data_IF_369572506367
#
_entry.id   IF_369572506367
#
_cell.length_a   1.000
_cell.length_b   1.000
_cell.length_c   1.000
_cell.angle_alpha   90.00
_cell.angle_beta   90.00
_cell.angle_gamma   90.00
#
_symmetry.space_group_name_H-M   'P 1'
#
loop_
_entity.id
_entity.type
_entity.pdbx_description
1 polymer ?
#
# COMPACT_ATOMS: atom_id res chain seq x y z
N UNK A 1 -4.87 -1.72 22.70
CA UNK A 1 -5.28 -1.36 21.70
C UNK A 1 -5.07 -2.14 20.18
N UNK A 2 -6.31 -2.59 19.60
CA UNK A 2 -6.22 -3.11 18.46
C UNK A 2 -5.60 -3.05 17.26
N UNK A 3 -4.58 -4.23 16.87
CA UNK A 3 -3.95 -3.91 15.93
C UNK A 3 -4.42 -3.27 14.24
N UNK A 4 -3.41 -3.34 13.80
CA UNK A 4 -3.87 -2.30 11.90
C UNK A 4 -4.01 -3.78 11.20
N UNK A 5 -4.09 -4.88 11.93
CA UNK A 5 -4.57 -6.36 11.12
C UNK A 5 -6.31 -6.33 11.33
N UNK A 6 -6.33 -6.12 12.63
CA UNK A 6 -7.70 -6.52 13.07
C UNK A 6 -8.68 -5.19 12.97
N UNK A 7 -7.77 -3.91 12.80
CA UNK A 7 -8.51 -2.88 12.00
C UNK A 7 -9.56 -2.55 11.27
N UNK A 8 -8.81 -3.61 9.91
CA UNK A 8 -9.12 -3.55 8.44
C UNK A 8 -9.83 -4.80 8.34
N UNK A 9 -10.50 -5.53 9.05
CA UNK A 9 -11.12 -6.58 9.00
C UNK A 9 -12.57 -6.18 8.51
N UNK A 10 -12.98 -7.12 7.86
CA UNK A 10 -14.46 -6.70 7.07
C UNK A 10 -15.42 -8.23 6.87
N UNK A 11 -16.74 -7.85 7.29
CA UNK A 11 -17.57 -9.18 6.82
C UNK A 11 -18.11 -8.83 5.83
N UNK A 12 -18.50 -9.78 4.92
CA UNK A 12 -19.53 -9.90 4.03
C UNK A 12 -21.20 -9.69 4.79
N UNK A 13 -21.68 -8.84 3.77
CA UNK A 13 -23.49 -8.73 4.30
C UNK A 13 -23.82 -9.86 2.97
N UNK A 14 -24.25 -10.88 3.69
CA UNK A 14 -24.22 -12.60 2.69
C UNK A 14 -25.79 -12.03 2.17
N UNK A 15 -26.64 -10.93 2.09
CA UNK A 15 -27.74 -10.23 1.95
C UNK A 15 -27.30 -9.72 0.04
N UNK A 16 -26.30 -9.03 0.11
CA UNK A 16 -25.76 -8.43 -1.04
C UNK A 16 -24.83 -9.50 -1.84
N UNK A 17 -24.24 -10.37 -1.49
CA UNK A 17 -23.67 -11.00 -2.50
C UNK A 17 -24.47 -11.99 -3.96
N UNK A 18 -23.51 -11.84 -4.79
CA UNK A 18 -23.76 -12.01 -6.51
C UNK A 18 -22.87 -12.17 -7.31
N UNK A 19 -22.13 -12.58 -8.15
CA UNK A 19 -21.04 -12.89 -9.17
C UNK A 19 -20.45 -12.03 -9.49
N UNK A 20 -20.95 -10.56 -9.37
CA UNK A 20 -20.59 -9.17 -9.66
C UNK A 20 -20.71 -8.48 -8.98
N UNK A 21 -21.27 -8.87 -7.57
CA UNK A 21 -21.39 -7.55 -6.36
C UNK A 21 -20.88 -8.16 -5.13
N UNK A 22 -20.52 -7.27 -4.02
CA UNK A 22 -20.80 -8.07 -2.62
C UNK A 22 -20.37 -6.33 -1.55
N UNK A 23 -21.12 -6.73 -0.55
CA UNK A 23 -21.50 -5.46 0.43
C UNK A 23 -20.17 -5.75 1.72
N UNK A 24 -19.26 -5.41 2.24
CA UNK A 24 -18.32 -5.71 3.11
C UNK A 24 -18.58 -4.81 4.40
N UNK A 25 -19.13 -5.41 5.81
CA UNK A 25 -19.27 -4.08 6.76
C UNK A 25 -18.12 -3.95 7.64
N UNK A 26 -17.88 -3.45 8.87
CA UNK A 26 -17.23 -3.27 9.81
C UNK A 26 -17.22 -1.98 10.48
N UNK A 27 -16.27 -1.64 11.47
CA UNK A 27 -16.23 -0.22 11.97
C UNK A 27 -14.98 0.17 12.16
N UNK A 28 -14.80 1.58 11.95
CA UNK A 28 -13.58 2.23 12.51
C UNK A 28 -12.89 2.73 13.65
N UNK A 29 -11.39 2.30 13.58
CA UNK A 29 -10.71 1.97 14.95
C UNK A 29 -9.85 3.32 15.07
N UNK A 30 -10.94 3.87 15.92
CA UNK A 30 -9.10 5.19 16.52
C UNK A 30 -8.41 5.68 16.47
N UNK A 31 -7.88 4.07 17.05
CA UNK A 31 -6.81 4.34 16.89
C UNK A 31 -5.86 4.83 15.58
N UNK A 32 -6.63 4.19 14.40
CA UNK A 32 -5.63 4.51 13.06
C UNK A 32 -5.94 6.16 12.35
N UNK A 33 -6.13 6.42 13.37
CA UNK A 33 -6.69 8.16 13.30
C UNK A 33 -6.36 9.07 13.11
N UNK A 34 -5.57 10.04 12.57
CA UNK A 34 -4.96 11.22 12.87
C UNK A 34 -6.18 12.52 13.30
N UNK A 35 -6.15 12.87 14.55
CA UNK A 35 -6.94 13.18 14.85
C UNK A 35 -8.54 12.68 14.79
N UNK A 36 -9.44 13.51 14.61
CA UNK A 36 -10.82 12.32 14.57
C UNK A 36 -10.70 11.84 13.30
N UNK A 37 -9.88 11.93 12.21
CA UNK A 37 -9.81 11.23 10.80
C UNK A 37 -9.52 10.52 10.51
N UNK A 38 -9.73 9.26 10.31
CA UNK A 38 -9.07 7.81 9.71
C UNK A 38 -7.56 8.19 8.58
N UNK A 39 -6.70 7.72 8.90
CA UNK A 39 -5.71 7.86 8.29
C UNK A 39 -5.91 7.36 6.77
N UNK A 40 -5.87 7.53 5.41
CA UNK A 40 -6.45 7.83 3.95
C UNK A 40 -5.63 6.42 3.89
N UNK A 41 -4.75 5.87 3.81
CA UNK A 41 -3.74 4.80 3.62
C UNK A 41 -4.89 3.39 4.80
N UNK A 42 -5.61 3.78 5.75
CA UNK A 42 -5.73 2.75 6.40
C UNK A 42 -7.74 2.60 6.41
N UNK A 43 -7.93 3.87 5.55
CA UNK A 43 -9.53 3.63 4.85
C UNK A 43 -9.29 2.26 3.63
N UNK A 44 -8.13 3.05 2.94
CA UNK A 44 -7.67 2.10 1.48
C UNK A 44 -7.53 0.99 2.22
N UNK A 45 -6.78 0.52 3.41
CA UNK A 45 -6.63 -1.25 3.21
C UNK A 45 -7.57 -1.89 3.94
N UNK A 46 -8.87 -1.21 4.68
CA UNK A 46 -10.47 -1.68 4.60
C UNK A 46 -10.52 -1.88 3.11
N UNK A 47 -10.76 -0.98 2.02
CA UNK A 47 -11.37 -1.07 0.74
C UNK A 47 -10.78 -2.54 0.34
N UNK A 48 -9.56 -2.20 0.12
CA UNK A 48 -8.60 -3.12 -0.47
C UNK A 48 -8.76 -4.83 0.11
N UNK A 49 -8.64 -4.73 1.33
CA UNK A 49 -8.86 -5.85 2.12
C UNK A 49 -10.12 -6.91 1.47
N UNK A 50 -11.62 -6.01 1.76
CA UNK A 50 -12.68 -6.25 0.72
C UNK A 50 -12.36 -6.79 0.03
N UNK A 51 -11.85 -5.80 -1.59
CA UNK A 51 -11.84 -6.55 -2.34
C UNK A 51 -11.13 -8.11 -2.43
N UNK A 52 -10.40 -8.24 -1.77
CA UNK A 52 -9.39 -9.17 -1.83
C UNK A 52 -10.06 -10.76 -1.53
N UNK A 53 -10.66 -10.52 0.07
CA UNK A 53 -12.15 -11.42 0.06
C UNK A 53 -13.11 -11.79 -1.49
N UNK A 54 -13.28 -10.52 -1.88
CA UNK A 54 -14.61 -10.81 -2.86
C UNK A 54 -13.72 -11.40 -3.82
N UNK A 55 -12.72 -11.67 -3.79
CA UNK A 55 -11.85 -11.98 -5.20
C UNK A 55 -11.66 -13.72 -4.81
N UNK A 56 -11.96 -14.08 -3.42
CA UNK A 56 -11.99 -15.16 -3.03
C UNK A 56 -13.87 -16.11 -3.08
N UNK A 57 -14.54 -15.07 -3.51
CA UNK A 57 -16.05 -16.13 -3.08
C UNK A 57 -16.46 -16.66 -4.19
N UNK A 58 -17.28 -18.05 -3.63
CA UNK A 58 -17.38 -19.17 -4.73
C UNK A 58 -18.34 -18.51 -5.39
N UNK A 59 -19.14 -17.53 -5.41
CA UNK A 59 -19.77 -16.88 -6.25
C UNK A 59 -19.18 -16.33 -7.47
N UNK A 60 -18.22 -15.28 -7.04
CA UNK A 60 -17.26 -14.70 -8.25
C UNK A 60 -16.68 -16.26 -9.11
N UNK A 61 -16.51 -16.78 -8.45
CA UNK A 61 -14.94 -17.80 -8.77
C UNK A 61 -15.55 -19.25 -9.72
N UNK A 62 -16.84 -19.15 -9.69
CA UNK A 62 -17.34 -20.48 -10.37
C UNK A 62 -18.10 -19.96 -11.65
N UNK A 63 -18.20 -18.46 -11.82
CA UNK A 63 -18.16 -17.73 -13.44
C UNK A 63 -17.64 -17.86 -14.34
N UNK A 64 -18.22 -18.30 -15.74
CA UNK A 64 -17.49 -19.16 -16.96
C UNK A 64 -16.37 -18.60 -17.30
N UNK A 65 -15.83 -17.44 -16.80
CA UNK A 65 -14.52 -17.02 -17.28
C UNK A 65 -13.34 -17.88 -17.07
N UNK A 66 -13.02 -18.53 -18.40
CA UNK A 66 -10.93 -19.11 -18.35
C UNK A 66 -10.23 -18.43 -16.93
N UNK A 67 -10.14 -19.92 -16.41
CA UNK A 67 -10.74 -19.14 -15.12
C UNK A 67 -8.92 -18.98 -14.42
N UNK A 68 -8.54 -17.93 -14.48
CA UNK A 68 -7.32 -17.18 -13.91
C UNK A 68 -7.87 -16.55 -12.61
N UNK A 69 -7.06 -17.18 -11.43
CA UNK A 69 -7.63 -16.45 -10.54
C UNK A 69 -6.29 -14.94 -10.07
N UNK A 70 -7.26 -13.55 -9.91
CA UNK A 70 -6.59 -12.61 -10.08
C UNK A 70 -6.67 -12.10 -8.54
N UNK A 71 -5.61 -12.89 -7.60
CA UNK A 71 -5.28 -12.69 -6.23
C UNK A 71 -4.74 -11.34 -5.78
N UNK A 72 -3.73 -10.97 -6.99
CA UNK A 72 -2.80 -9.99 -6.82
C UNK A 72 -3.39 -8.78 -7.11
N UNK A 73 -3.33 -7.53 -6.27
CA UNK A 73 -3.67 -6.07 -6.88
C UNK A 73 -2.64 -5.58 -7.77
N UNK A 74 -3.18 -5.07 -8.68
CA UNK A 74 -2.34 -4.25 -10.04
C UNK A 74 -1.98 -2.71 -9.51
N UNK A 75 -3.31 -2.71 -9.66
CA UNK A 75 -3.53 -0.90 -9.40
C UNK A 75 -4.78 -0.59 -8.06
N UNK A 76 -4.74 0.48 -7.39
CA UNK A 76 -5.26 0.96 -6.41
C UNK A 76 -5.48 2.46 -6.63
N UNK A 77 -6.43 2.92 -7.32
CA UNK A 77 -6.75 4.11 -7.49
C UNK A 77 -7.68 5.28 -6.75
N UNK A 78 -7.78 5.82 -5.79
CA UNK A 78 -8.73 6.08 -4.86
C UNK A 78 -9.30 7.62 -5.57
N UNK A 79 -10.38 8.14 -4.84
CA UNK A 79 -10.53 9.64 -4.93
C UNK A 79 -11.35 9.46 -3.49
N UNK A 80 -10.98 10.62 -2.74
CA UNK A 80 -11.46 10.97 -1.73
C UNK A 80 -12.40 11.98 -1.88
N UNK A 81 -13.66 11.83 -1.78
CA UNK A 81 -15.06 12.64 -1.68
C UNK A 81 -15.31 13.48 -0.52
N UNK A 82 -15.53 12.58 0.56
CA UNK A 82 -15.46 13.02 1.91
C UNK A 82 -14.89 12.81 2.60
N UNK A 83 -14.59 13.20 3.99
CA UNK A 83 -13.66 12.62 5.19
C UNK A 83 -14.73 11.53 5.61
N UNK A 84 -13.99 10.28 5.54
CA UNK A 84 -14.44 9.04 6.54
C UNK A 84 -14.38 9.67 8.13
N UNK A 85 -14.84 8.47 8.74
CA UNK A 85 -15.68 9.03 10.34
C UNK A 85 -15.60 7.84 10.36
N UNK A 86 -16.12 7.68 12.31
CA UNK A 86 -15.80 6.88 13.65
C UNK A 86 -17.15 5.73 13.03
N UNK A 87 -18.18 6.01 12.04
CA UNK A 87 -19.44 5.34 11.88
C UNK A 87 -18.86 4.36 11.33
N UNK A 88 -19.72 3.26 11.93
CA UNK A 88 -19.80 1.79 11.37
C UNK A 88 -19.63 2.22 9.48
N UNK A 89 -18.93 1.21 8.45
CA UNK A 89 -18.82 1.26 7.25
C UNK A 89 -19.45 0.20 6.64
N UNK A 90 -19.77 0.76 5.30
CA UNK A 90 -20.20 -0.32 4.15
C UNK A 90 -19.17 0.13 3.30
N UNK A 91 -18.33 -1.37 2.45
CA UNK A 91 -17.54 -1.24 1.63
C UNK A 91 -18.38 -1.97 0.52
N UNK A 92 -19.12 -1.61 -0.79
CA UNK A 92 -19.60 -2.22 -1.92
C UNK A 92 -18.71 -1.98 -2.97
N UNK A 93 -18.39 -3.68 -3.51
CA UNK A 93 -17.41 -4.10 -4.27
C UNK A 93 -18.12 -4.34 -5.72
N UNK A 94 -18.09 -3.52 -6.88
CA UNK A 94 -18.97 -4.19 -7.80
C UNK A 94 -18.02 -4.66 -8.56
N UNK A 95 -18.25 -5.66 -10.24
CA UNK A 95 -16.92 -5.86 -10.82
C UNK A 95 -18.03 -5.35 -12.32
N UNK A 96 -16.84 -4.52 -12.59
CA UNK A 96 -17.26 -3.79 -14.03
C UNK A 96 -16.85 -5.12 -15.22
N UNK A 97 -15.39 -5.52 -14.97
CA UNK A 97 -14.50 -6.45 -16.32
C UNK A 97 -13.99 -7.67 -15.53
N UNK A 98 -14.02 -8.81 -16.10
CA UNK A 98 -13.27 -9.94 -16.12
C UNK A 98 -12.66 -10.33 -17.59
N UNK A 99 -11.25 -10.54 -17.45
CA UNK A 99 -10.48 -11.01 -18.73
C UNK A 99 -9.96 -12.23 -17.94
N UNK A 100 -9.26 -12.55 -18.96
CA UNK A 100 -7.85 -13.61 -19.07
C UNK A 100 -6.63 -12.69 -18.17
N UNK A 101 -6.48 -11.96 -18.12
CA UNK A 101 -5.12 -11.10 -16.97
C UNK A 101 -5.61 -10.27 -16.25
N UNK A 102 -6.62 -9.56 -16.27
CA UNK A 102 -6.97 -8.57 -15.15
C UNK A 102 -8.66 -9.01 -14.88
N UNK A 103 -8.83 -8.41 -13.49
CA UNK A 103 -10.77 -7.99 -13.40
C UNK A 103 -10.44 -6.52 -12.96
N UNK A 104 -11.21 -5.98 -13.38
CA UNK A 104 -11.57 -4.65 -13.14
C UNK A 104 -12.47 -4.52 -12.18
N UNK A 105 -12.46 -3.92 -11.03
CA UNK A 105 -13.25 -3.34 -10.17
C UNK A 105 -13.84 -2.21 -10.08
N UNK A 106 -15.04 -1.94 -9.25
CA UNK A 106 -14.90 -0.54 -8.69
C UNK A 106 -15.55 -0.72 -6.78
N UNK A 107 -14.35 -0.04 -6.31
CA UNK A 107 -15.00 -0.79 -5.00
C UNK A 107 -15.23 0.88 -3.84
N UNK A 108 -16.02 1.20 -3.27
CA UNK A 108 -16.35 2.50 -2.75
C UNK A 108 -17.09 2.09 -0.90
N UNK A 109 -16.26 3.24 -0.74
CA UNK A 109 -16.66 3.58 1.35
C UNK A 109 -17.65 4.08 1.46
N UNK A 110 -18.98 3.78 1.84
CA UNK A 110 -20.07 4.47 2.18
C UNK A 110 -20.07 4.44 3.60
N UNK A 111 -20.68 5.38 4.36
CA UNK A 111 -20.97 5.92 6.36
C UNK A 111 -22.26 6.64 6.01
N UNK A 112 -23.11 6.46 6.70
CA UNK A 112 -24.33 7.07 7.49
C UNK A 112 -24.91 7.83 5.85
N UNK A 113 -25.18 6.58 4.66
CA UNK A 113 -25.84 6.88 3.65
C UNK A 113 -24.29 7.92 2.27
N UNK A 114 -23.47 8.23 2.65
CA UNK A 114 -22.76 9.10 1.85
C UNK A 114 -21.43 8.00 1.49
N UNK A 115 -21.43 8.31 0.43
CA UNK A 115 -20.26 7.97 -0.59
C UNK A 115 -18.65 8.90 0.16
N UNK A 116 -17.73 8.29 0.75
CA UNK A 116 -16.95 8.79 0.96
C UNK A 116 -15.78 8.63 0.40
N UNK A 117 -15.46 7.54 -0.08
CA UNK A 117 -14.54 7.52 -1.39
C UNK A 117 -14.68 6.00 -2.11
N UNK A 118 -14.16 6.08 -3.44
CA UNK A 118 -14.49 5.82 -4.68
C UNK A 118 -13.40 5.17 -5.21
N UNK A 119 -12.98 4.12 -5.35
CA UNK A 119 -11.43 3.21 -6.16
C UNK A 119 -12.26 2.47 -7.20
N UNK A 120 -10.87 2.72 -8.82
CA UNK A 120 -10.84 1.39 -9.00
C UNK A 120 -10.02 0.90 -8.83
N UNK A 121 -10.44 -0.36 -8.73
CA UNK A 121 -9.16 -1.27 -8.61
C UNK A 121 -9.21 -2.42 -9.96
N UNK A 122 -7.55 -2.79 -10.13
CA UNK A 122 -7.25 -3.70 -11.12
C UNK A 122 -6.34 -4.79 -10.61
N UNK A 123 -7.27 -6.16 -10.48
CA UNK A 123 -6.46 -7.39 -9.88
C UNK A 123 -6.19 -7.74 -10.98
N UNK A 124 -4.53 -8.89 -10.53
CA UNK A 124 -4.36 -9.88 -11.61
C UNK A 124 -3.76 -11.13 -10.86
N UNK A 125 -2.86 -11.58 -11.58
CA UNK A 125 -1.90 -13.06 -10.76
C UNK A 125 -0.18 -12.65 -11.40
N UNK A 126 0.75 -12.27 -10.17
CA UNK A 126 1.61 -11.74 -10.99
C UNK A 126 2.34 -13.13 -11.58
N UNK A 127 2.38 -14.13 -10.77
CA UNK A 127 3.27 -15.21 -10.85
C UNK A 127 2.49 -15.83 -12.41
N UNK A 128 1.19 -15.58 -12.90
CA UNK A 128 0.65 -16.05 -14.03
C UNK A 128 1.34 -15.16 -15.55
N UNK A 129 1.84 -13.82 -15.19
CA UNK A 129 1.99 -12.94 -15.67
C UNK A 129 3.49 -13.10 -16.23
N UNK A 130 4.02 -13.31 -14.72
CA UNK A 130 5.56 -13.35 -14.62
C UNK A 130 5.72 -14.91 -15.45
N UNK A 131 5.15 -16.16 -15.37
CA UNK A 131 5.36 -17.09 -16.45
C UNK A 131 5.51 -17.00 -17.57
N UNK A 132 3.77 -15.69 -17.82
CA UNK A 132 3.59 -15.77 -19.99
C UNK A 132 4.79 -14.92 -20.31
N UNK A 133 5.50 -14.49 -19.26
CA UNK A 133 6.62 -13.07 -20.06
C UNK A 133 7.66 -14.13 -20.13
N UNK A 134 8.09 -15.17 -18.83
CA UNK A 134 9.14 -15.85 -19.18
C UNK A 134 9.01 -16.71 -20.45
N UNK A 135 7.73 -16.95 -20.91
CA UNK A 135 7.38 -18.04 -22.16
C UNK A 135 8.44 -17.14 -23.21
N UNK A 136 8.12 -15.95 -23.48
CA UNK A 136 8.53 -14.74 -24.45
C UNK A 136 9.50 -14.73 -24.23
N UNK A 137 10.66 -14.98 -23.23
CA UNK A 137 12.00 -15.03 -23.12
C UNK A 137 12.91 -15.18 -24.58
N UNK A 138 13.85 -14.36 -25.44
CA UNK A 138 14.45 -14.62 -25.95
C UNK A 138 15.74 -15.52 -25.42
N UNK A 139 15.88 -16.37 -26.11
CA UNK A 139 16.30 -17.68 -25.68
C UNK A 139 18.17 -16.99 -26.10
N UNK A 140 18.79 -17.50 -25.25
CA UNK A 140 20.68 -17.66 -25.78
C UNK A 140 21.00 -16.30 -25.07
N UNK A 141 20.67 -15.67 -24.39
CA UNK A 141 21.10 -14.63 -23.41
C UNK A 141 21.59 -14.63 -22.02
N UNK A 142 22.49 -14.48 -21.67
CA UNK A 142 23.50 -14.93 -20.60
C UNK A 142 23.91 -13.08 -20.24
N UNK A 143 24.32 -13.61 -18.88
CA UNK A 143 24.54 -12.61 -18.20
C UNK A 143 24.39 -11.14 -17.76
N UNK A 144 24.95 -10.37 -17.59
CA UNK A 144 23.93 -9.01 -17.97
C UNK A 144 22.93 -8.50 -19.35
N UNK A 145 23.23 -9.34 -19.81
CA UNK A 145 22.31 -9.39 -21.36
C UNK A 145 20.57 -9.45 -21.19
N UNK A 146 20.41 -10.38 -20.10
CA UNK A 146 19.41 -10.85 -19.77
C UNK A 146 18.61 -9.39 -19.49
N UNK A 147 19.22 -8.65 -18.55
CA UNK A 147 18.70 -7.71 -18.33
C UNK A 147 18.86 -6.12 -19.24
N UNK A 148 18.63 -6.36 -20.74
CA UNK A 148 19.15 -4.99 -21.49
C UNK A 148 17.71 -5.18 -22.37
N UNK A 149 17.10 -4.55 -22.74
CA UNK A 149 15.44 -4.43 -23.08
C UNK A 149 15.63 -4.64 -24.65
N UNK A 150 16.81 -4.61 -25.27
CA UNK A 150 17.14 -4.32 -26.51
C UNK A 150 17.31 -5.43 -26.89
N UNK A 151 18.12 -6.18 -26.04
CA UNK A 151 18.56 -7.51 -26.41
C UNK A 151 17.36 -8.56 -25.77
N UNK A 152 16.78 -8.67 -24.84
CA UNK A 152 15.75 -9.59 -24.45
C UNK A 152 14.41 -8.89 -24.60
N UNK A 153 14.52 -8.38 -25.94
CA UNK A 153 12.68 -8.82 -26.32
C UNK A 153 11.50 -7.97 -25.69
N UNK A 154 12.55 -6.76 -24.89
CA UNK A 154 11.65 -5.93 -23.73
C UNK A 154 10.74 -7.08 -22.56
N UNK A 155 10.99 -8.04 -22.27
CA UNK A 155 10.88 -9.06 -21.57
C UNK A 155 10.90 -8.99 -20.17
N UNK A 156 9.62 -8.97 -19.26
CA UNK A 156 9.41 -8.15 -17.44
C UNK A 156 10.84 -9.39 -17.47
N UNK A 157 11.70 -8.46 -16.82
CA UNK A 157 13.11 -8.19 -15.91
C UNK A 157 12.72 -8.75 -14.50
N UNK A 158 13.37 -9.33 -13.64
CA UNK A 158 13.06 -9.34 -11.90
C UNK A 158 13.34 -7.87 -11.23
N UNK A 159 14.30 -7.11 -12.28
CA UNK A 159 15.64 -6.32 -11.73
C UNK A 159 14.48 -4.83 -12.91
N UNK A 160 14.48 -3.69 -12.59
CA UNK A 160 14.40 -2.08 -13.72
C UNK A 160 15.76 -1.95 -13.48
N UNK A 161 16.49 -1.88 -14.69
CA UNK A 161 17.62 -1.36 -15.21
C UNK A 161 18.09 0.48 -15.21
N UNK A 162 16.83 0.38 -14.86
CA UNK A 162 17.27 2.33 -14.84
C UNK A 162 16.40 2.90 -13.59
N UNK A 163 15.87 1.53 -12.72
CA UNK A 163 15.57 1.95 -11.20
C UNK A 163 16.84 2.02 -10.42
N UNK A 164 16.89 3.12 -9.18
CA UNK A 164 18.28 3.53 -8.33
C UNK A 164 18.24 2.30 -7.99
N UNK A 165 19.02 1.72 -7.77
CA UNK A 165 19.70 0.63 -6.49
C UNK A 165 18.83 1.45 -5.38
N UNK A 166 17.98 0.31 -4.48
CA UNK A 166 16.91 0.68 -2.95
C UNK A 166 17.92 1.98 -3.00
N UNK A 167 16.85 3.03 -2.72
CA UNK A 167 17.23 4.50 -2.98
C UNK A 167 17.41 5.52 -1.75
N UNK A 168 17.40 4.45 -0.04
CA UNK A 168 17.58 5.13 1.08
C UNK A 168 18.69 4.38 1.32
N UNK A 169 19.41 5.19 2.33
CA UNK A 169 20.89 4.95 2.94
C UNK A 169 20.74 3.15 3.95
N UNK A 170 21.23 2.79 4.14
CA UNK A 170 21.57 1.34 4.84
C UNK A 170 20.50 2.19 6.59
N UNK A 171 19.91 1.07 7.12
CA UNK A 171 19.19 1.72 8.23
C UNK A 171 20.44 2.24 9.39
N UNK A 172 21.59 1.75 9.14
CA UNK A 172 22.21 1.73 10.61
C UNK A 172 23.40 2.94 10.22
N UNK A 173 22.81 3.77 8.66
CA UNK A 173 23.17 5.32 8.41
C UNK A 173 21.80 6.11 8.59
N UNK A 174 21.02 5.85 9.28
CA UNK A 174 19.41 6.36 9.56
C UNK A 174 19.49 6.64 10.65
N UNK A 175 18.74 8.13 11.02
CA UNK A 175 18.28 8.24 12.74
C UNK A 175 18.07 7.13 13.14
N UNK A 176 18.33 6.64 14.73
CA UNK A 176 17.97 5.87 15.78
C UNK A 176 16.54 5.41 15.23
N UNK A 177 16.00 4.38 15.02
CA UNK A 177 14.11 4.23 15.08
C UNK A 177 13.91 4.77 16.18
N UNK A 178 12.42 5.09 16.66
CA UNK A 178 11.57 5.92 17.55
C UNK A 178 10.31 5.50 16.83
N UNK A 179 9.62 5.74 18.31
CA UNK A 179 8.03 5.82 18.02
C UNK A 179 7.70 6.92 17.17
N UNK A 180 6.83 6.99 16.15
CA UNK A 180 6.36 7.92 15.77
C UNK A 180 5.41 8.92 16.57
N UNK A 181 5.10 8.82 17.71
CA UNK A 181 4.59 9.33 18.51
C UNK A 181 3.08 9.92 18.71
N UNK A 182 2.62 10.38 19.41
CA UNK A 182 1.35 10.11 20.11
C UNK A 182 0.54 11.67 19.42
N UNK A 183 1.39 12.77 19.40
CA UNK A 183 1.41 14.21 19.44
C UNK A 183 2.43 14.72 18.35
N UNK A 184 2.29 15.83 17.58
CA UNK A 184 2.68 16.35 17.18
C UNK A 184 3.22 17.97 17.49
N UNK A 185 4.62 18.48 17.64
CA UNK A 185 4.48 19.74 17.92
C UNK A 185 3.07 20.77 17.27
N UNK A 186 2.64 20.33 16.24
CA UNK A 186 1.47 21.16 15.70
C UNK A 186 0.20 20.73 16.44
N UNK A 187 0.29 19.94 17.57
CA UNK A 187 -0.88 19.99 18.52
C UNK A 187 -1.58 18.71 17.97
N UNK A 188 -1.34 18.19 16.32
CA UNK A 188 -1.89 17.02 15.86
C UNK A 188 -1.85 15.58 16.74
N UNK A 189 -2.98 14.76 16.79
CA UNK A 189 -2.48 13.27 17.27
C UNK A 189 -2.79 12.37 16.56
N UNK A 190 -1.80 11.61 16.83
CA UNK A 190 -1.87 9.99 16.18
C UNK A 190 -1.93 8.96 17.03
N UNK A 191 -3.18 8.39 16.97
CA UNK A 191 -3.50 7.13 17.83
C UNK A 191 -2.76 5.99 17.77
N UNK A 192 -2.22 5.68 16.65
CA UNK A 192 -1.19 4.94 16.55
C UNK A 192 0.22 5.01 16.41
N UNK A 193 0.46 6.19 16.75
CA UNK A 193 2.12 7.05 17.48
C UNK A 193 3.31 5.71 18.26
N UNK A 194 2.30 5.29 18.86
CA UNK A 194 2.95 4.10 19.47
C UNK A 194 3.18 2.58 19.32
N UNK A 195 2.41 2.72 17.59
CA UNK A 195 2.13 1.26 17.35
C UNK A 195 3.05 1.03 15.86
N UNK A 196 3.79 2.37 15.50
CA UNK A 196 4.61 2.50 14.70
C UNK A 196 6.03 3.39 14.80
N UNK A 197 7.03 2.42 14.26
CA UNK A 197 8.20 3.29 14.72
C UNK A 197 9.15 3.62 13.40
N UNK A 198 9.64 4.98 13.17
CA UNK A 198 10.39 5.49 12.03
C UNK A 198 11.60 6.18 12.27
N UNK A 199 12.29 5.88 11.13
CA UNK A 199 13.78 5.98 11.22
C UNK A 199 14.43 7.04 9.77
N UNK A 200 14.24 7.86 9.57
CA UNK A 200 14.85 9.15 8.57
C UNK A 200 16.12 9.14 8.15
N UNK A 201 15.91 9.11 7.08
CA UNK A 201 17.46 9.08 5.67
C UNK A 201 17.65 10.34 5.93
N UNK A 202 18.66 11.08 6.83
CA UNK A 202 19.35 12.54 6.51
C UNK A 202 19.92 12.68 5.30
N UNK A 203 20.38 11.61 4.39
CA UNK A 203 20.74 11.55 3.20
C UNK A 203 19.58 12.42 2.39
N UNK A 204 18.13 12.13 2.43
CA UNK A 204 17.32 12.53 1.34
C UNK A 204 16.94 14.02 1.89
N UNK A 205 16.75 14.65 3.24
CA UNK A 205 16.73 15.08 3.92
C UNK A 205 17.78 16.78 2.97
N UNK A 206 18.74 16.08 2.93
CA UNK A 206 19.94 17.30 2.68
C UNK A 206 19.75 17.42 1.02
N UNK A 207 19.09 16.17 -0.13
CA UNK A 207 18.93 16.14 -1.33
C UNK A 207 17.67 17.76 -1.53
N UNK A 208 16.76 17.62 -0.72
CA UNK A 208 15.66 18.76 -0.86
C UNK A 208 16.71 19.98 -0.64
N UNK A 209 18.01 20.49 0.33
CA UNK A 209 18.44 21.34 0.36
C UNK A 209 19.32 21.58 -1.29
N UNK A 210 19.66 21.04 -2.04
CA UNK A 210 20.44 20.68 -3.06
C UNK A 210 20.11 20.36 -4.05
N UNK A 211 19.14 20.21 -4.52
CA UNK A 211 18.13 20.21 -6.11
C UNK A 211 17.00 20.77 -6.23
N UNK A 212 16.35 20.45 -7.20
CA UNK A 212 15.03 21.40 -7.28
C UNK A 212 13.91 20.81 -7.35
N UNK A 213 14.03 19.54 -6.31
CA UNK A 213 13.49 18.60 -5.52
C UNK A 213 13.24 18.27 -4.43
N UNK A 214 12.00 18.30 -3.87
CA UNK A 214 11.78 18.00 -2.56
C UNK A 214 11.51 16.71 -1.99
N UNK A 215 12.32 16.08 -1.17
CA UNK A 215 12.63 14.65 -1.19
C UNK A 215 12.68 14.07 0.48
N UNK A 216 12.26 13.07 0.71
CA UNK A 216 12.42 12.39 1.89
C UNK A 216 11.91 10.96 1.65
N UNK A 217 13.04 10.37 2.37
CA UNK A 217 13.31 9.08 2.64
C UNK A 217 13.13 8.49 4.08
N UNK A 218 12.19 7.24 4.80
CA UNK A 218 12.70 6.45 6.18
C UNK A 218 12.10 5.13 5.64
N UNK A 219 12.41 4.35 6.96
CA UNK A 219 12.12 3.62 7.31
C UNK A 219 10.81 3.39 8.46
N UNK A 220 9.50 2.34 7.94
CA UNK A 220 8.35 2.32 8.94
C UNK A 220 8.86 0.80 9.43
N UNK A 221 8.07 0.85 10.97
CA UNK A 221 8.07 -0.46 11.02
C UNK A 221 7.36 -0.64 12.14
N UNK A 222 5.70 -1.15 11.78
CA UNK A 222 4.67 -1.96 12.57
C UNK A 222 5.24 -2.13 14.23
N UNK A 223 4.50 -2.19 14.91
CA UNK A 223 4.88 -3.05 16.23
C UNK A 223 4.39 -4.68 15.94
N UNK A 224 5.44 -5.38 16.36
CA UNK A 224 4.73 -7.28 16.56
C UNK A 224 3.45 -7.26 17.08
N UNK A 225 2.43 -7.47 16.88
CA UNK A 225 0.65 -8.00 17.05
C UNK A 225 0.97 -9.70 17.22
N UNK A 226 0.16 -10.06 18.33
CA UNK A 226 -0.21 -11.58 18.55
C UNK A 226 -0.80 -11.50 16.96
N UNK A 227 -0.62 -12.78 16.84
CA UNK A 227 -1.07 -13.71 15.48
C UNK A 227 -2.90 -13.51 15.36
N UNK A 228 -3.71 -13.06 14.65
CA UNK A 228 -5.07 -13.34 14.29
C UNK A 228 -5.95 -14.55 14.26
N UNK A 229 -6.46 -14.69 15.31
CA UNK A 229 -7.02 -16.19 15.14
C UNK A 229 -8.52 -15.95 14.88
N UNK A 230 -8.46 -15.92 13.15
CA UNK A 230 -9.86 -16.04 12.30
C UNK A 230 -10.18 -17.65 12.27
N UNK A 231 -11.51 -16.88 11.64
CA UNK A 231 -12.40 -18.31 11.43
C UNK A 231 -11.95 -18.87 9.70
N UNK A 232 -10.91 -19.25 9.40
CA UNK A 232 -9.82 -20.27 8.30
C UNK A 232 -11.08 -20.35 6.74
N UNK A 233 -12.08 -21.00 7.60
CA UNK A 233 -13.02 -21.49 6.60
C UNK A 233 -13.67 -20.15 5.88
N UNK A 234 -14.17 -19.33 6.96
CA UNK A 234 -14.64 -18.36 6.42
C UNK A 234 -13.81 -17.07 5.62
N UNK A 235 -12.46 -16.72 6.16
CA UNK A 235 -11.56 -16.04 5.02
C UNK A 235 -11.25 -16.82 3.42
N UNK A 236 -11.41 -18.26 3.91
CA UNK A 236 -10.98 -18.93 2.66
C UNK A 236 -12.37 -18.70 1.44
N UNK A 237 -13.18 -18.92 2.35
CA UNK A 237 -14.73 -18.22 1.23
C UNK A 237 -15.19 -17.02 0.65
N UNK A 238 -13.85 -16.15 1.21
CA UNK A 238 -14.24 -14.14 1.18
C UNK A 238 -15.21 -13.88 2.18
N UNK A 239 -15.54 -14.64 3.08
CA UNK A 239 -17.03 -14.36 4.20
C UNK A 239 -16.09 -13.16 5.11
N UNK A 240 -14.61 -13.27 5.38
CA UNK A 240 -14.29 -12.81 6.23
C UNK A 240 -13.11 -12.01 5.46
N UNK A 241 -12.06 -10.66 5.23
CA UNK A 241 -11.26 -10.53 5.03
C UNK A 241 -10.29 -10.93 5.60
N UNK A 242 -8.80 -11.22 5.12
CA UNK A 242 -7.55 -11.86 6.02
C UNK A 242 -7.23 -11.03 6.87
N UNK A 243 -7.66 -9.25 6.54
CA UNK A 243 -6.38 -8.25 6.90
C UNK A 243 -4.98 -8.24 7.05
N UNK A 244 -4.53 -9.11 5.83
CA UNK A 244 -3.03 -9.15 5.77
C UNK A 244 -2.54 -8.05 4.75
N UNK A 245 -3.33 -7.58 4.07
CA UNK A 245 -2.70 -6.39 2.65
C UNK A 245 -2.32 -5.32 4.03
N UNK A 246 -1.11 -5.43 4.37
CA UNK A 246 -1.00 -3.34 4.95
C UNK A 246 -0.64 -2.32 3.90
N UNK A 247 -0.23 -3.18 2.95
CA UNK A 247 0.49 -1.82 1.38
C UNK A 247 -0.52 -0.01 1.97
N UNK A 248 -1.83 -0.25 1.50
CA UNK A 248 -2.42 0.81 1.51
C UNK A 248 -2.42 1.95 2.87
N UNK A 249 -1.90 1.59 3.89
CA UNK A 249 -1.53 2.14 5.01
C UNK A 249 -0.13 2.69 4.93
N UNK A 250 0.81 1.67 4.65
CA UNK A 250 2.07 1.78 4.46
C UNK A 250 2.50 2.70 3.20
N UNK A 251 1.92 2.60 2.13
CA UNK A 251 2.17 3.05 0.92
C UNK A 251 1.83 5.41 1.33
N UNK A 252 0.79 5.16 1.86
CA UNK A 252 0.33 6.91 2.71
C UNK A 252 1.00 7.14 3.87
N UNK A 253 2.13 6.26 4.57
CA UNK A 253 2.79 7.02 5.30
C UNK A 253 4.51 7.72 4.97
N UNK A 254 4.85 8.50 4.63
CA UNK A 254 5.60 9.33 3.92
C UNK A 254 5.62 10.51 4.25
N UNK A 255 6.33 11.46 4.33
CA UNK A 255 6.77 12.96 4.82
C UNK A 255 6.34 13.31 3.65
N UNK A 256 4.73 14.30 3.78
CA UNK A 256 4.42 15.18 3.15
C UNK A 256 5.35 16.30 2.23
N UNK A 257 5.22 16.38 1.06
CA UNK A 257 5.92 17.72 0.45
C UNK A 257 6.45 18.80 1.13
N UNK A 258 4.96 19.64 1.60
CA UNK A 258 5.39 20.70 2.42
C UNK A 258 5.64 20.73 3.86
N UNK A 259 6.08 19.44 4.29
CA UNK A 259 6.96 19.40 5.58
C UNK A 259 8.44 19.36 5.55
N UNK A 260 8.96 19.26 4.01
CA UNK A 260 10.17 19.02 3.91
C UNK A 260 10.83 20.38 3.08
N UNK A 261 10.02 21.53 3.62
CA UNK A 261 10.40 22.52 2.82
C UNK A 261 11.08 22.97 4.31
N UNK A 262 12.62 23.48 4.38
CA UNK A 262 13.22 23.86 5.32
C UNK A 262 12.29 25.07 5.99
N UNK A 263 12.48 25.22 6.97
CA UNK A 263 12.19 26.44 8.06
C UNK A 263 11.45 25.77 9.04
N UNK A 264 11.14 26.63 10.13
CA UNK A 264 9.44 26.48 10.72
C UNK A 264 8.13 27.22 9.91
N UNK A 265 7.53 25.91 9.70
CA UNK A 265 5.93 26.22 9.57
C UNK A 265 5.14 26.03 10.64
N UNK A 266 3.81 26.98 10.24
CA UNK A 266 2.75 26.70 11.27
C UNK A 266 1.89 25.18 10.69
N UNK A 267 1.41 24.81 11.63
CA UNK A 267 0.43 23.32 11.44
C UNK A 267 0.35 23.50 10.59
N UNK A 268 -0.31 22.69 9.12
CA UNK A 268 -1.44 22.46 8.56
C UNK A 268 -1.68 21.16 8.63
N UNK A 269 -2.64 20.89 7.94
CA UNK A 269 -3.62 19.22 7.43
C UNK A 269 -3.33 19.44 5.66
N UNK A 270 -3.06 18.69 5.89
CA UNK A 270 -3.06 17.57 3.97
C UNK A 270 -4.05 16.85 3.63
N UNK A 271 -5.46 17.54 3.20
CA UNK A 271 -6.53 16.03 2.72
C UNK A 271 -6.14 15.83 1.63
N UNK A 272 -5.94 14.50 1.36
CA UNK A 272 -5.64 13.56 0.27
C UNK A 272 -6.97 14.06 -0.10
N UNK A 273 -6.93 14.51 -2.04
CA UNK A 273 -8.07 14.47 -2.77
C UNK A 273 -7.69 12.90 -3.88
N UNK A 274 -6.68 12.85 -4.42
CA UNK A 274 -6.60 11.28 -4.76
C UNK A 274 -5.12 10.86 -4.39
N UNK A 275 -5.15 9.11 -4.44
CA UNK A 275 -3.86 8.48 -4.64
C UNK A 275 -4.13 7.37 -5.36
N UNK A 276 -3.06 7.01 -6.02
CA UNK A 276 -2.99 5.80 -6.68
C UNK A 276 -1.90 4.91 -6.20
N UNK A 277 -1.86 3.89 -5.75
CA UNK A 277 -0.96 2.62 -6.00
C UNK A 277 -1.06 1.54 -6.69
N UNK A 278 0.39 1.51 -7.49
CA UNK A 278 0.62 0.48 -8.56
C UNK A 278 1.84 -0.17 -7.74
N UNK A 279 0.66 -1.76 -7.65
CA UNK A 279 1.57 -2.74 -7.24
C UNK A 279 2.70 -2.91 -7.94
N UNK A 280 3.78 -3.36 -7.33
CA UNK A 280 4.91 -3.91 -8.36
C UNK A 280 5.58 -5.54 -8.43
N UNK A 281 4.61 -6.23 -7.16
CA UNK A 281 4.78 -8.00 -7.07
C UNK A 281 3.70 -8.55 -6.04
N UNK A 282 3.47 -9.65 -6.19
CA UNK A 282 2.63 -10.63 -5.58
C UNK A 282 3.47 -10.22 -4.00
N UNK A 283 2.31 -10.18 -3.04
CA UNK A 283 2.97 -9.85 -1.38
C UNK A 283 3.12 -11.27 -0.61
N UNK A 284 4.20 -11.71 0.00
CA UNK A 284 3.94 -13.02 0.45
C UNK A 284 3.36 -13.70 0.40
N UNK A 285 3.39 -15.06 0.18
CA UNK A 285 1.95 -16.20 0.46
C UNK A 285 2.35 -16.85 1.49
N UNK A 286 0.95 -17.18 1.85
CA UNK A 286 0.52 -17.60 3.37
C UNK A 286 0.51 -16.75 4.38
N UNK A 287 0.89 -16.75 5.89
CA UNK A 287 0.80 -16.21 6.82
C UNK A 287 1.70 -14.85 7.28
N UNK A 288 2.49 -14.98 6.13
CA UNK A 288 3.65 -13.80 6.23
C UNK A 288 2.79 -12.22 6.34
N UNK A 289 3.57 -11.46 6.67
CA UNK A 289 3.28 -9.94 6.53
C UNK A 289 3.88 -9.30 6.71
N UNK A 290 4.20 -7.77 5.87
CA UNK A 290 4.31 -7.11 5.51
C UNK A 290 4.60 -5.87 6.08
N UNK A 291 5.44 -5.69 7.54
CA UNK A 291 5.50 -4.90 8.45
C UNK A 291 6.26 -3.97 8.58
N UNK A 292 7.56 -4.06 8.08
CA UNK A 292 9.08 -3.32 7.83
C UNK A 292 8.70 -2.88 6.28
N UNK A 293 8.43 -1.62 6.23
CA UNK A 293 8.72 -0.85 5.01
C UNK A 293 9.94 0.23 4.67
N UNK A 294 10.65 0.45 3.39
CA UNK A 294 10.76 1.68 3.69
C UNK A 294 10.33 2.81 2.67
N UNK A 295 10.04 3.76 2.73
CA UNK A 295 9.08 4.90 2.00
C UNK A 295 10.10 5.87 1.65
N UNK A 296 10.63 6.38 0.23
CA UNK A 296 11.01 7.56 -0.78
C UNK A 296 9.83 8.28 -0.88
N UNK A 297 10.11 9.53 -0.84
CA UNK A 297 8.53 10.87 -1.23
C UNK A 297 9.50 11.38 -2.04
N UNK A 298 8.87 12.09 -3.14
CA UNK A 298 8.79 13.41 -3.76
C UNK A 298 8.26 14.03 -3.62
N UNK A 299 8.90 15.52 -3.99
CA UNK A 299 7.40 16.31 -4.49
C UNK A 299 8.17 17.71 -5.38
N UNK A 300 7.22 18.04 -6.51
CA UNK A 300 7.85 19.19 -7.30
C UNK A 300 7.19 20.56 -7.06
N UNK A 301 5.63 20.63 -7.27
CA UNK A 301 4.83 21.62 -7.41
C UNK A 301 4.15 21.72 -5.87
N UNK A 302 3.95 22.77 -5.68
CA UNK A 302 3.22 23.30 -4.74
C UNK A 302 2.60 24.88 -5.30
N UNK A 303 1.16 24.42 -5.86
CA UNK A 303 0.52 25.60 -6.48
C UNK A 303 -1.11 25.62 -6.18
N UNK A 304 -1.06 26.84 -6.03
CA UNK A 304 -2.89 27.23 -5.46
C UNK A 304 -3.17 26.15 -4.56
N UNK A 305 -2.08 26.30 -3.25
CA UNK A 305 -2.71 25.62 -2.35
C UNK A 305 -2.85 23.82 -2.37
N UNK A 306 -2.22 23.21 -3.64
CA UNK A 306 -2.54 21.64 -3.75
C UNK A 306 -0.55 21.57 -3.99
N UNK A 307 -0.69 19.91 -3.69
CA UNK A 307 0.75 19.49 -3.76
C UNK A 307 0.63 18.81 -4.13
N UNK A 308 1.50 17.87 -5.00
CA UNK A 308 1.89 16.08 -5.12
C UNK A 308 2.57 15.54 -4.67
N UNK A 309 2.71 14.23 -4.48
CA UNK A 309 3.83 13.47 -3.36
C UNK A 309 3.86 12.08 -4.60
N UNK A 310 5.07 12.09 -5.67
CA UNK A 310 5.28 11.04 -5.87
C UNK A 310 6.46 10.06 -4.74
N UNK A 311 5.89 8.71 -4.41
CA UNK A 311 6.30 7.36 -3.05
C UNK A 311 7.05 6.48 -3.63
N UNK A 312 8.10 6.28 -3.48
CA UNK A 312 8.71 4.53 -3.88
C UNK A 312 8.14 3.73 -2.84
N UNK A 313 7.26 2.39 -2.38
CA UNK A 313 7.31 1.60 -1.07
C UNK A 313 8.17 0.47 -1.50
N UNK A 314 9.06 0.25 -0.91
CA UNK A 314 10.35 -0.81 -0.62
C UNK A 314 9.81 -1.47 0.56
N UNK A 315 10.08 -3.34 0.53
CA UNK A 315 10.63 -4.09 1.58
C UNK A 315 11.52 -3.53 2.37
N UNK A 316 11.95 -3.79 3.61
CA UNK A 316 12.53 -3.42 4.83
C UNK A 316 13.91 -4.20 4.29
N UNK A 317 14.94 -4.04 4.49
CA UNK A 317 16.27 -5.49 4.11
C UNK A 317 16.44 -6.50 4.86
N UNK A 318 15.99 -6.38 6.07
CA UNK A 318 15.62 -7.68 7.17
C UNK A 318 14.76 -8.39 6.70
N UNK A 319 13.38 -8.24 5.55
CA UNK A 319 12.45 -8.64 4.94
C UNK A 319 12.58 -9.02 3.74
N UNK A 320 13.97 -9.15 3.43
CA UNK A 320 14.24 -9.74 2.03
C UNK A 320 13.72 -11.32 2.01
N UNK A 321 13.62 -12.01 2.59
CA UNK A 321 13.75 -13.52 3.00
C UNK A 321 11.95 -13.59 3.04
N UNK A 322 11.15 -12.78 2.73
CA UNK A 322 9.60 -12.61 2.25
C UNK A 322 9.43 -12.99 0.91
N UNK A 323 10.67 -12.26 0.16
CA UNK A 323 10.52 -12.39 -1.27
C UNK A 323 11.28 -13.34 -2.50
N UNK A 324 12.31 -13.46 -1.29
CA UNK A 324 13.08 -14.38 -2.40
C UNK A 324 12.97 -16.00 -2.47
N UNK A 325 11.78 -16.39 -1.45
CA UNK A 325 11.52 -17.30 -1.37
C UNK A 325 10.06 -18.49 -2.96
N UNK A 326 10.44 -17.38 -3.15
CA UNK A 326 9.43 -17.13 -5.15
C UNK A 326 10.67 -17.67 -5.93
N UNK A 327 11.80 -17.74 -5.47
CA UNK A 327 13.08 -17.73 -6.80
C UNK A 327 13.55 -19.35 -6.79
N UNK A 328 13.25 -20.22 -6.01
CA UNK A 328 13.82 -21.59 -5.93
C UNK A 328 12.56 -22.57 -6.24
N UNK A 329 11.55 -22.28 -6.55
CA UNK A 329 10.19 -23.16 -6.90
C UNK A 329 10.91 -23.28 -8.42
N UNK A 330 11.67 -22.35 -9.15
CA UNK A 330 11.97 -22.96 -10.59
C UNK A 330 13.57 -23.33 -10.76
N UNK A 331 14.66 -22.70 -10.11
CA UNK A 331 15.84 -23.45 -10.32
C UNK A 331 16.00 -23.99 -9.59
N UNK A 332 17.06 -24.91 -10.67
CA UNK A 332 17.77 -26.54 -10.72
C UNK A 332 18.70 -25.84 -9.22
N UNK A 333 18.75 -27.15 -8.46
CA UNK A 333 19.87 -26.71 -7.09
C UNK A 333 21.13 -26.22 -8.05
N UNK A 334 21.52 -25.37 -7.39
CA UNK A 334 23.22 -24.76 -7.87
C UNK A 334 23.47 -23.66 -8.24
N UNK A 335 22.16 -22.72 -8.65
CA UNK A 335 22.77 -21.67 -9.20
C UNK A 335 22.37 -20.14 -8.47
N UNK A 336 23.97 -19.89 -7.52
CA UNK A 336 24.37 -19.08 -7.06
C UNK A 336 23.52 -18.03 -6.67
N UNK A 337 23.71 -18.01 -5.15
CA UNK A 337 23.43 -17.25 -4.21
C UNK A 337 23.88 -15.65 -4.58
N UNK A 338 22.71 -14.68 -4.22
CA UNK A 338 23.49 -13.50 -4.09
C UNK A 338 24.40 -13.53 -2.81
N UNK A 339 25.72 -12.81 -3.43
CA UNK A 339 26.93 -12.61 -2.30
C UNK A 339 26.79 -12.66 -0.97
N UNK A 340 26.85 -13.71 -0.38
CA UNK A 340 26.41 -14.18 0.83
C UNK A 340 26.79 -13.05 1.62
N UNK A 341 25.50 -12.32 2.09
CA UNK A 341 25.26 -11.16 3.25
C UNK A 341 25.04 -10.09 2.13
N UNK A 342 25.00 -9.64 1.16
CA UNK A 342 23.74 -8.46 0.16
C UNK A 342 22.71 -8.56 1.04
N UNK A 343 22.64 -7.85 1.85
CA UNK A 343 20.97 -7.13 2.11
C UNK A 343 20.34 -6.36 0.82
N UNK A 344 19.08 -7.15 0.23
CA UNK A 344 18.01 -6.49 -0.88
C UNK A 344 16.98 -6.18 -0.12
N UNK A 345 16.47 -4.88 -0.89
CA UNK A 345 15.00 -4.35 -0.51
C UNK A 345 14.30 -4.57 -1.75
N UNK A 346 13.25 -4.62 -1.98
CA UNK A 346 11.95 -5.58 -3.62
C UNK A 346 11.48 -3.82 -3.08
N UNK A 347 11.11 -3.09 -4.47
CA UNK A 347 10.29 -2.22 -4.40
C UNK A 347 8.70 -3.25 -4.68
N UNK A 348 7.85 -2.88 -3.49
CA UNK A 348 6.49 -3.50 -3.41
C UNK A 348 5.64 -2.37 -4.18
N UNK A 349 5.71 -1.03 -4.11
CA UNK A 349 4.21 -0.37 -4.47
C UNK A 349 5.18 1.18 -5.24
N UNK A 350 4.02 1.86 -6.06
CA UNK A 350 4.76 2.89 -6.40
C UNK A 350 3.24 3.75 -6.18
N UNK A 351 3.28 4.95 -5.67
CA UNK A 351 2.08 5.73 -4.92
C UNK A 351 2.44 7.24 -5.56
N UNK A 352 0.98 7.96 -5.89
CA UNK A 352 1.22 9.21 -6.52
C UNK A 352 -0.42 9.75 -5.66
N UNK A 353 0.20 10.70 -4.59
CA UNK A 353 -0.75 11.73 -3.96
C UNK A 353 -0.85 12.84 -4.77
N UNK A 354 -2.33 13.70 -5.03
CA UNK A 354 -2.42 14.81 -4.94
C UNK A 354 -3.17 15.39 -3.45
N UNK A 355 -2.85 16.11 -3.00
CA UNK A 355 -3.25 17.15 -1.80
C UNK A 355 -3.72 18.67 -1.56
N UNK A 356 -4.36 18.73 -0.60
CA UNK A 356 -4.64 20.40 -0.33
C UNK A 356 -3.62 20.57 0.65
N UNK A 357 -3.01 22.33 0.81
CA UNK A 357 -2.43 22.52 2.48
C UNK A 357 -3.60 23.48 2.60
N UNK A 358 -4.18 23.14 3.71
CA UNK A 358 -5.20 23.98 4.43
C UNK A 358 -4.78 24.53 6.18
N UNK A 359 -5.06 25.01 6.30
CA UNK A 359 -4.44 25.32 7.88
C UNK A 359 -5.13 24.43 8.90
N UNK A 360 -4.58 24.28 9.84
CA UNK A 360 -4.90 22.67 10.76
C UNK A 360 -6.66 23.48 11.19
N UNK A 361 -6.79 24.85 11.46
CA UNK A 361 -7.65 25.26 12.51
C UNK A 361 -9.49 24.38 11.11
N UNK A 362 -9.24 24.23 10.27
CA UNK A 362 -10.25 23.62 9.38
C UNK A 362 -10.44 22.40 9.83
N UNK A 363 -8.87 21.88 10.08
CA UNK A 363 -9.58 19.89 10.35
C UNK A 363 -10.29 20.27 11.78
N UNK A 364 -9.90 21.02 12.95
CA UNK A 364 -10.56 21.01 13.67
C UNK A 364 -12.00 21.23 13.65
N UNK A 365 -12.54 22.40 13.03
CA UNK A 365 -13.74 22.80 12.98
C UNK A 365 -14.28 21.34 12.53
N UNK A 366 -13.85 20.71 11.79
CA UNK A 366 -14.39 19.44 11.43
C UNK A 366 -15.09 18.42 12.06
N UNK A 367 -14.39 18.70 13.61
CA UNK A 367 -14.58 17.65 14.98
C UNK A 367 -15.64 18.41 15.82
N UNK A 368 -15.35 19.71 15.97
CA UNK A 368 -16.79 20.81 16.26
C UNK A 368 -18.07 20.44 16.16
N UNK A 369 -18.52 20.53 14.45
CA UNK A 369 -19.32 20.38 13.65
C UNK A 369 -20.33 18.64 14.11
N UNK A 370 -19.76 18.14 14.52
CA UNK A 370 -20.20 16.46 14.60
C UNK A 370 -20.53 16.58 16.49
N UNK A 371 -20.02 17.51 17.25
CA UNK A 371 -20.60 17.04 18.87
C UNK A 371 -22.27 18.03 18.78
#
# INVERSE_FOLDING_TARGET
MPGLQSAILSRLDESSITPTNATYTGTIDTTWCIGSVPQGGYSLSIILNAVLAFMLTPELTSTNIKSVPHHDPLILSATYIQAVTWTPYQVRVTVLKRGKSLSNLQAELWQDGVMRITTQVLMTNFAIQKQSADRTKVQGINGKDVHNPVLNGYSVTEESQWAPKFPLSPPEKCEKPRFFGNQAESGKTFGFGNLLTISEDPLQARSTLTSDQLSAGAYYELVAEPTLALDEKLVAKGRLSSGRNLIPFLADMFTSPPMMIPGKHKSHWYPTLHLTIEFKRALPAGDAIVRRTATLSRGRFMINGQHESDSELWSHPKDQHLFEQHRNNGAAEGKKRGKEGERRSYILAIARQTALVLPFAVNQAKTKAKL
#
